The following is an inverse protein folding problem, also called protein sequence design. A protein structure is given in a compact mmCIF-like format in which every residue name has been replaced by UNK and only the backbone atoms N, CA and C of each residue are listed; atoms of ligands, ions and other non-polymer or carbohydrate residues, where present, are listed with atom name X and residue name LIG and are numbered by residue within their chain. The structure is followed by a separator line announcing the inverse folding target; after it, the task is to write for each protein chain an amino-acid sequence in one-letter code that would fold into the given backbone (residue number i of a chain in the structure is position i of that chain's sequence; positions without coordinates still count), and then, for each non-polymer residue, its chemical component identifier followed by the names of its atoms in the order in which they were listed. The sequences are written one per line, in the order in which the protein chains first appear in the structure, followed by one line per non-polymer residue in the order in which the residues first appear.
data_IF_645661881185
#
_entry.id   IF_645661881185
#
_cell.length_a   1.000
_cell.length_b   1.000
_cell.length_c   1.000
_cell.angle_alpha   90.00
_cell.angle_beta   90.00
_cell.angle_gamma   90.00
#
_symmetry.space_group_name_H-M   'P 1'
#
loop_
_entity.id
_entity.type
_entity.pdbx_description
1 polymer ?
#
# COMPACT_ATOMS: atom_id res chain seq x y z
N UNK A 1 -73.14 -15.26 -1.54
CA UNK A 1 -72.08 -15.73 -2.69
C UNK A 1 -71.01 -14.92 -2.51
N UNK A 2 -69.77 -15.16 -1.50
CA UNK A 2 -68.88 -14.27 -1.64
C UNK A 2 -67.85 -15.03 -1.83
N UNK A 3 -67.41 -14.68 -2.91
CA UNK A 3 -65.67 -15.38 -3.73
C UNK A 3 -64.49 -14.79 -2.95
N UNK A 4 -63.88 -15.59 -2.10
CA UNK A 4 -62.53 -14.84 -1.68
C UNK A 4 -61.18 -15.79 -2.41
N UNK A 5 -61.14 -14.85 -3.48
CA UNK A 5 -59.41 -15.50 -3.97
C UNK A 5 -58.65 -15.20 -3.23
N UNK A 6 -57.96 -15.82 -2.20
CA UNK A 6 -56.51 -16.11 -1.84
C UNK A 6 -55.35 -16.25 -2.61
N UNK A 7 -54.49 -15.22 -2.63
CA UNK A 7 -53.35 -14.86 -3.53
C UNK A 7 -51.89 -15.31 -2.46
N UNK A 8 -51.25 -16.70 -3.02
CA UNK A 8 -49.97 -16.71 -1.84
C UNK A 8 -49.19 -14.90 -2.21
N UNK A 9 -48.80 -14.93 -1.52
CA UNK A 9 -47.14 -13.77 -0.78
C UNK A 9 -46.56 -14.82 -1.32
N UNK A 10 -45.55 -14.28 -2.47
CA UNK A 10 -43.95 -15.22 -2.56
C UNK A 10 -42.59 -14.39 -1.66
N UNK A 11 -42.37 -15.15 -0.90
CA UNK A 11 -41.24 -14.70 -0.32
C UNK A 11 -40.50 -15.02 -1.23
N UNK A 12 -40.19 -13.31 -0.80
CA UNK A 12 -38.67 -12.81 -1.91
C UNK A 12 -37.37 -13.56 -0.61
N UNK A 13 -36.61 -14.87 -1.79
CA UNK A 13 -35.72 -15.01 -0.88
C UNK A 13 -34.41 -14.10 -1.00
N UNK A 14 -34.04 -13.43 -0.15
CA UNK A 14 -32.93 -12.21 -0.04
C UNK A 14 -31.59 -12.73 -0.24
N UNK A 15 -31.11 -13.27 -1.14
CA UNK A 15 -29.42 -14.00 -1.64
C UNK A 15 -28.66 -13.17 -1.08
N UNK A 16 -28.37 -13.61 0.66
CA UNK A 16 -26.92 -13.05 1.01
C UNK A 16 -26.23 -13.27 -0.33
N UNK A 17 -25.78 -12.10 -1.26
CA UNK A 17 -24.80 -12.23 -2.15
C UNK A 17 -23.05 -12.20 -1.12
N UNK A 18 -22.81 -13.39 -0.96
CA UNK A 18 -21.54 -12.98 0.40
C UNK A 18 -20.53 -12.58 -0.75
N UNK A 19 -20.09 -11.61 -0.46
CA UNK A 19 -19.19 -10.95 -1.19
C UNK A 19 -17.51 -11.91 -0.39
N UNK A 20 -17.06 -12.44 -1.72
CA UNK A 20 -15.82 -13.50 -0.95
C UNK A 20 -14.78 -12.32 -0.87
N UNK A 21 -14.19 -12.55 0.21
CA UNK A 21 -13.46 -11.78 0.60
C UNK A 21 -11.43 -11.88 -0.48
N UNK A 22 -11.19 -10.47 -1.39
CA UNK A 22 -10.25 -11.55 -2.04
C UNK A 22 -8.94 -11.90 -1.01
N UNK A 23 -8.33 -12.74 -1.45
CA UNK A 23 -6.98 -13.30 -0.76
C UNK A 23 -5.85 -12.62 -0.87
N UNK A 24 -5.19 -12.57 -0.09
CA UNK A 24 -3.73 -11.62 -0.47
C UNK A 24 -3.47 -11.99 -2.06
N UNK A 25 -3.12 -13.33 -2.05
CA UNK A 25 -2.54 -14.07 -3.30
C UNK A 25 -3.29 -12.97 -4.75
N UNK A 26 -4.54 -13.07 -4.56
CA UNK A 26 -5.53 -12.73 -6.40
C UNK A 26 -5.37 -11.14 -6.07
N UNK A 27 -4.98 -10.26 -4.76
CA UNK A 27 -4.79 -8.79 -4.25
C UNK A 27 -3.54 -8.85 -5.33
N UNK A 28 -2.39 -9.35 -4.96
CA UNK A 28 -0.90 -9.79 -5.47
C UNK A 28 -1.17 -9.75 -6.92
N UNK A 29 -1.38 -10.23 -7.14
CA UNK A 29 -1.63 -10.93 -9.02
C UNK A 29 -2.09 -9.39 -9.47
N UNK A 30 -3.46 -9.60 -9.20
CA UNK A 30 -3.96 -8.02 -9.87
C UNK A 30 -3.01 -7.02 -9.73
N UNK A 31 -2.26 -6.40 -8.80
CA UNK A 31 -1.81 -5.35 -8.63
C UNK A 31 -0.30 -5.46 -9.74
N UNK A 32 0.47 -6.90 -9.31
CA UNK A 32 1.44 -6.59 -10.43
C UNK A 32 0.77 -7.90 -12.02
N UNK A 33 0.03 -7.32 -12.26
CA UNK A 33 -0.34 -8.09 -13.50
C UNK A 33 0.94 -7.90 -14.67
N UNK A 34 1.66 -6.48 -14.88
CA UNK A 34 2.55 -6.55 -15.67
C UNK A 34 4.03 -6.48 -14.89
N UNK A 35 4.42 -7.47 -14.31
CA UNK A 35 5.54 -7.90 -13.94
C UNK A 35 6.51 -7.79 -14.89
N UNK A 36 7.65 -7.31 -15.08
CA UNK A 36 8.85 -7.54 -16.18
C UNK A 36 9.58 -8.32 -15.74
N UNK A 37 9.69 -9.80 -17.36
CA UNK A 37 9.87 -10.77 -16.88
C UNK A 37 11.64 -11.00 -16.30
N UNK A 38 11.13 -12.50 -15.25
CA UNK A 38 12.71 -12.24 -14.41
C UNK A 38 12.34 -11.64 -13.11
N UNK A 39 11.46 -10.76 -13.03
CA UNK A 39 11.01 -9.72 -11.92
C UNK A 39 9.94 -10.35 -10.73
N UNK A 40 10.38 -10.26 -9.34
CA UNK A 40 9.28 -10.59 -8.46
C UNK A 40 8.66 -9.36 -7.95
N UNK A 41 7.43 -9.56 -7.47
CA UNK A 41 7.12 -9.05 -6.73
C UNK A 41 7.39 -9.17 -5.23
N UNK A 42 7.67 -8.09 -4.37
CA UNK A 42 7.89 -8.11 -2.83
C UNK A 42 7.54 -7.88 -1.38
N UNK A 43 7.01 -9.28 -1.21
CA UNK A 43 6.39 -9.28 0.26
C UNK A 43 7.26 -9.49 1.60
N UNK A 44 6.61 -8.70 2.70
CA UNK A 44 6.97 -9.03 4.21
C UNK A 44 5.81 -9.80 5.14
N UNK A 45 6.58 -10.77 5.78
CA UNK A 45 5.58 -11.34 6.86
C UNK A 45 5.78 -10.98 8.48
N UNK A 46 5.06 -10.90 9.21
CA UNK A 46 5.70 -10.51 10.30
C UNK A 46 4.60 -10.61 11.70
N UNK A 47 4.78 -11.87 12.56
CA UNK A 47 4.25 -12.18 13.64
C UNK A 47 4.20 -10.84 14.53
N UNK A 48 3.31 -10.49 15.70
CA UNK A 48 3.61 -9.63 16.61
C UNK A 48 4.25 -8.13 16.33
N UNK A 49 4.63 -7.48 17.35
CA UNK A 49 4.67 -6.26 16.62
C UNK A 49 5.61 -5.26 15.49
N UNK A 50 5.10 -4.78 14.21
CA UNK A 50 6.05 -4.77 13.28
C UNK A 50 7.28 -3.50 13.55
N UNK A 51 7.34 -3.14 14.94
CA UNK A 51 7.61 -1.85 15.32
C UNK A 51 9.02 -2.41 15.58
N UNK A 52 9.21 -4.02 16.40
CA UNK A 52 10.74 -4.51 16.99
C UNK A 52 11.25 -4.86 15.97
N UNK A 53 10.93 -4.69 14.37
CA UNK A 53 12.07 -5.03 13.35
C UNK A 53 12.05 -6.28 13.69
N UNK A 54 13.23 -7.27 12.28
CA UNK A 54 13.19 -8.57 11.71
C UNK A 54 12.23 -8.98 10.83
N UNK A 55 12.53 -7.69 9.82
CA UNK A 55 11.72 -7.48 8.45
C UNK A 55 12.72 -8.27 7.36
N UNK A 56 12.13 -9.52 6.69
CA UNK A 56 12.81 -10.22 5.65
C UNK A 56 11.99 -9.72 4.47
N UNK A 57 12.63 -9.44 3.37
CA UNK A 57 11.92 -9.15 2.17
C UNK A 57 11.91 -11.08 1.42
N UNK A 58 10.83 -11.15 1.06
CA UNK A 58 10.29 -12.45 0.30
C UNK A 58 9.61 -12.14 -0.76
N UNK A 59 10.04 -13.36 -1.87
CA UNK A 59 9.13 -13.26 -3.19
C UNK A 59 7.60 -13.42 -3.08
N UNK A 60 7.04 -12.38 -3.39
CA UNK A 60 6.01 -12.94 -3.23
C UNK A 60 4.97 -14.41 -4.38
N UNK A 61 5.88 -14.77 -5.16
CA UNK A 61 5.14 -16.03 -5.89
C UNK A 61 5.89 -16.98 -5.30
N UNK A 62 6.18 -17.33 -3.67
CA UNK A 62 7.07 -18.56 -2.99
C UNK A 62 5.89 -18.20 -2.08
N UNK A 63 5.62 -17.15 -1.46
CA UNK A 63 4.28 -17.22 -0.07
C UNK A 63 3.17 -17.04 -0.28
N UNK A 64 2.95 -16.02 -1.33
CA UNK A 64 1.02 -15.64 -1.20
C UNK A 64 0.46 -16.06 -0.69
N UNK A 65 0.22 -17.57 -1.15
CA UNK A 65 -0.95 -18.55 -0.34
C UNK A 65 -0.89 -18.41 0.48
N UNK A 66 0.34 -18.66 1.55
CA UNK A 66 0.95 -18.85 2.95
C UNK A 66 0.59 -17.60 3.97
N UNK A 67 -0.17 -16.28 3.12
CA UNK A 67 -0.09 -15.47 4.10
C UNK A 67 -1.72 -15.50 4.82
N UNK A 68 -1.43 -15.43 5.76
CA UNK A 68 -2.78 -15.69 6.52
C UNK A 68 -3.03 -13.98 7.44
N UNK A 69 -4.33 -14.26 7.86
CA UNK A 69 -4.92 -12.81 8.73
C UNK A 69 -4.30 -12.82 10.35
N UNK A 70 -3.61 -13.56 10.63
CA UNK A 70 -2.72 -13.44 11.76
C UNK A 70 -1.44 -12.71 11.87
N UNK A 71 -1.22 -12.18 10.80
CA UNK A 71 0.20 -12.03 10.80
C UNK A 71 -0.33 -10.23 10.27
N UNK A 72 1.10 -9.56 10.40
CA UNK A 72 1.54 -8.28 9.47
C UNK A 72 1.81 -8.66 8.22
N UNK A 73 0.86 -8.53 7.20
CA UNK A 73 1.55 -8.65 5.62
C UNK A 73 1.99 -7.34 5.02
N UNK A 74 2.41 -6.90 4.86
CA UNK A 74 2.85 -6.00 3.30
C UNK A 74 3.49 -6.43 2.16
N UNK A 75 3.10 -5.61 1.11
CA UNK A 75 3.36 -5.73 -0.14
C UNK A 75 4.32 -4.33 -0.72
N UNK A 76 5.71 -4.49 -1.13
CA UNK A 76 6.60 -3.61 -1.60
C UNK A 76 5.63 -2.63 -2.98
N UNK A 77 6.20 -1.77 -3.33
CA UNK A 77 5.35 -1.00 -4.65
C UNK A 77 5.51 -0.95 -5.51
N UNK A 78 7.07 -1.74 -5.46
CA UNK A 78 8.32 -2.08 -6.49
C UNK A 78 8.30 -3.68 -6.83
N UNK A 79 8.60 -4.26 -7.93
CA UNK A 79 9.29 -5.27 -8.77
C UNK A 79 10.96 -5.04 -8.47
N UNK A 80 11.67 -6.46 -8.15
CA UNK A 80 12.52 -6.75 -8.12
C UNK A 80 13.49 -7.86 -8.93
N UNK A 81 14.39 -7.54 -9.24
CA UNK A 81 15.51 -8.83 -10.09
C UNK A 81 16.36 -9.40 -8.67
N UNK A 82 16.63 -11.18 -8.82
CA UNK A 82 17.21 -11.77 -8.10
C UNK A 82 18.48 -11.40 -8.00
N UNK A 83 19.48 -11.35 -7.26
CA UNK A 83 20.91 -10.73 -7.12
C UNK A 83 21.44 -11.75 -8.01
N UNK A 84 22.17 -11.44 -8.47
CA UNK A 84 23.31 -13.04 -9.17
C UNK A 84 24.16 -13.98 -8.07
N UNK A 85 23.97 -13.94 -7.19
CA UNK A 85 24.26 -14.71 -6.01
C UNK A 85 22.82 -15.25 -5.46
N UNK A 86 21.20 -14.82 -6.77
CA UNK A 86 20.45 -15.65 -5.94
C UNK A 86 19.84 -15.41 -5.26
N UNK A 87 20.44 -14.10 -4.50
CA UNK A 87 19.33 -13.58 -3.21
C UNK A 87 18.25 -12.64 -3.69
N UNK A 88 17.14 -12.58 -2.56
CA UNK A 88 16.46 -11.56 -3.04
C UNK A 88 16.14 -10.38 -2.10
N UNK A 89 16.54 -9.38 -2.44
CA UNK A 89 15.62 -7.66 -1.42
C UNK A 89 15.77 -6.89 -2.66
N UNK A 90 14.80 -6.03 -1.54
CA UNK A 90 14.50 -4.69 -2.33
C UNK A 90 15.18 -3.61 -2.32
N UNK A 91 16.55 -3.81 -2.77
CA UNK A 91 17.66 -2.75 -3.18
C UNK A 91 17.45 -2.20 -4.51
N UNK A 92 18.70 -1.38 -4.88
CA UNK A 92 18.30 -0.16 -5.91
C UNK A 92 18.93 -1.43 -7.05
N UNK A 93 20.03 -1.76 -6.96
CA UNK A 93 20.37 -2.78 -7.89
C UNK A 93 19.73 -3.82 -8.34
N UNK A 94 18.76 -4.53 -7.27
CA UNK A 94 17.87 -5.00 -7.83
C UNK A 94 16.32 -4.60 -8.45
N UNK A 95 16.23 -3.42 -8.48
CA UNK A 95 15.10 -2.68 -8.62
C UNK A 95 14.33 -3.06 -10.38
N UNK A 96 13.51 -2.75 -10.56
CA UNK A 96 13.13 -3.48 -11.70
C UNK A 96 11.65 -2.23 -12.23
N UNK A 97 10.73 -2.10 -11.83
CA UNK A 97 9.70 -1.46 -11.91
C UNK A 97 8.93 -1.02 -10.29
N UNK A 98 8.63 0.08 -10.98
CA UNK A 98 7.33 0.93 -9.53
C UNK A 98 5.65 0.03 -10.48
N UNK A 99 5.07 -0.27 -9.80
CA UNK A 99 4.18 -0.74 -10.03
C UNK A 99 2.51 0.32 -9.58
N UNK A 100 3.26 0.78 -7.89
CA UNK A 100 1.43 1.89 -7.74
C UNK A 100 2.48 2.94 -6.71
N UNK A 101 1.55 4.06 -6.71
CA UNK A 101 1.93 4.88 -5.71
C UNK A 101 0.93 4.49 -4.34
N UNK A 102 1.55 4.72 -2.87
CA UNK A 102 0.84 4.46 -1.82
C UNK A 102 0.58 5.51 -1.44
N UNK A 103 -1.01 6.11 -0.87
CA UNK A 103 -0.88 6.88 -0.15
C UNK A 103 -1.21 6.74 1.04
N UNK A 104 -0.46 7.30 2.00
CA UNK A 104 -0.59 6.85 3.67
C UNK A 104 -1.43 7.63 4.79
N UNK A 105 -1.49 7.42 6.14
CA UNK A 105 -2.52 8.43 7.18
C UNK A 105 -3.69 8.79 6.34
N UNK A 106 -4.21 8.49 5.33
CA UNK A 106 -5.61 8.92 5.07
C UNK A 106 -6.65 8.78 6.28
N UNK A 107 -7.71 9.71 6.31
CA UNK A 107 -8.68 10.13 7.40
C UNK A 107 -7.87 10.34 8.59
N UNK A 108 -6.61 10.33 8.93
CA UNK A 108 -6.07 10.85 10.22
C UNK A 108 -5.13 11.92 9.54
N UNK A 109 -4.08 12.25 9.10
CA UNK A 109 -3.29 13.09 9.25
C UNK A 109 -3.68 13.63 7.18
N UNK A 110 -3.89 12.73 6.42
CA UNK A 110 -4.66 13.29 5.18
C UNK A 110 -6.25 12.88 5.01
N UNK A 111 -7.18 14.36 4.91
CA UNK A 111 -8.39 14.04 4.63
C UNK A 111 -8.93 13.49 3.09
N UNK A 112 -9.41 12.61 3.75
CA UNK A 112 -10.17 11.95 2.09
C UNK A 112 -10.94 12.52 1.67
N UNK A 113 -11.38 14.06 1.60
CA UNK A 113 -11.75 15.10 0.93
C UNK A 113 -11.06 15.53 0.11
N UNK A 114 -9.53 15.58 0.11
CA UNK A 114 -8.68 15.99 -0.67
C UNK A 114 -8.89 14.69 -2.13
N UNK A 115 -9.05 13.52 -2.03
CA UNK A 115 -9.21 12.57 -2.98
C UNK A 115 -10.57 12.54 -3.26
N UNK A 116 -11.92 13.35 -3.04
CA UNK A 116 -12.74 13.26 -3.46
C UNK A 116 -13.31 13.34 -4.99
N UNK A 117 -12.35 13.87 -5.82
CA UNK A 117 -12.74 13.61 -7.23
C UNK A 117 -11.38 12.55 -8.27
N UNK A 118 -11.04 11.89 -6.63
CA UNK A 118 -10.05 10.54 -7.51
C UNK A 118 -10.29 9.34 -6.83
N UNK A 119 -10.68 8.72 -8.11
CA UNK A 119 -10.95 7.40 -7.63
C UNK A 119 -9.26 6.46 -7.44
N UNK A 120 -9.41 6.32 -5.92
CA UNK A 120 -8.34 5.21 -5.62
C UNK A 120 -8.59 3.65 -6.55
N UNK A 121 -7.22 2.92 -6.74
CA UNK A 121 -7.45 2.04 -7.20
C UNK A 121 -7.77 0.93 -5.79
N UNK A 122 -7.66 1.38 -5.00
CA UNK A 122 -7.66 0.37 -4.03
C UNK A 122 -7.62 1.08 -2.45
N UNK A 123 -8.52 1.16 -1.45
CA UNK A 123 -8.30 1.63 -0.03
C UNK A 123 -8.41 0.45 0.33
N UNK A 124 -7.36 0.29 1.68
CA UNK A 124 -7.49 -0.30 3.20
C UNK A 124 -7.67 -0.05 4.37
N UNK A 125 -8.28 0.21 5.53
CA UNK A 125 -8.38 0.19 6.72
C UNK A 125 -7.34 -0.27 7.37
N UNK A 126 -6.42 0.53 7.80
CA UNK A 126 -4.98 0.05 8.64
C UNK A 126 -5.43 -0.11 10.07
N UNK A 127 -5.99 0.85 10.75
CA UNK A 127 -6.33 0.87 12.09
C UNK A 127 -7.80 1.70 12.10
N UNK A 128 -8.30 1.87 13.15
CA UNK A 128 -9.58 2.49 13.17
C UNK A 128 -9.56 4.08 12.52
N UNK A 129 -10.05 4.27 11.36
CA UNK A 129 -10.43 5.65 10.55
C UNK A 129 -9.10 5.87 10.07
N UNK A 130 -7.86 5.08 9.89
CA UNK A 130 -6.87 5.51 9.26
C UNK A 130 -6.51 4.47 7.86
N UNK A 131 -6.69 5.00 7.20
CA UNK A 131 -6.63 4.47 5.97
C UNK A 131 -5.04 4.23 4.63
N UNK A 132 -4.54 3.20 3.85
CA UNK A 132 -3.70 3.14 3.16
C UNK A 132 -4.58 3.29 1.51
N UNK A 133 -4.09 3.89 0.58
CA UNK A 133 -4.90 3.60 -0.86
C UNK A 133 -3.67 3.41 -1.74
N UNK A 134 -4.38 3.10 -2.68
CA UNK A 134 -3.44 2.81 -3.72
C UNK A 134 -3.65 3.44 -4.96
N UNK A 135 -2.53 3.80 -6.15
CA UNK A 135 -2.83 4.82 -7.57
C UNK A 135 -2.01 3.54 -8.00
N UNK A 136 -3.02 2.47 -9.10
CA UNK A 136 -2.13 1.57 -9.80
C UNK A 136 -1.84 2.23 -11.03
N UNK A 137 -0.22 2.05 -11.44
CA UNK A 137 0.12 2.35 -12.54
C UNK A 137 -0.38 1.98 -14.07
N UNK A 138 -0.57 2.39 -15.04
CA UNK A 138 -1.31 1.46 -16.14
C UNK A 138 0.21 0.78 -16.87
N UNK A 139 0.92 1.34 -16.80
CA UNK A 139 2.39 1.07 -17.22
C UNK A 139 3.10 1.12 -15.70
N UNK A 140 4.08 -0.39 -15.32
CA UNK A 140 5.08 -0.26 -14.53
C UNK A 140 6.15 0.64 -15.01
N UNK A 141 6.39 1.80 -14.00
CA UNK A 141 7.54 2.69 -14.30
C UNK A 141 9.40 1.43 -13.92
N UNK A 142 10.15 1.65 -14.95
CA UNK A 142 11.37 0.58 -15.02
C UNK A 142 12.04 1.72 -14.82
N UNK A 143 11.92 3.22 -15.46
CA UNK A 143 13.03 4.19 -14.73
C UNK A 143 12.81 4.57 -13.09
N UNK A 144 13.89 4.15 -12.53
CA UNK A 144 13.62 4.65 -11.14
C UNK A 144 13.92 6.26 -10.90
N UNK A 145 14.45 6.82 -11.13
CA UNK A 145 14.56 8.51 -11.24
C UNK A 145 12.68 8.82 -11.87
N UNK A 146 12.45 8.43 -12.46
CA UNK A 146 10.66 8.82 -12.91
C UNK A 146 9.70 8.27 -11.74
N UNK A 147 9.89 7.50 -11.35
CA UNK A 147 9.15 6.37 -9.98
C UNK A 147 9.53 7.75 -8.80
N UNK A 148 10.45 7.73 -8.43
CA UNK A 148 11.04 8.61 -7.28
C UNK A 148 10.95 10.54 -7.63
N UNK A 149 10.43 10.60 -9.02
CA UNK A 149 10.02 12.37 -9.38
C UNK A 149 8.73 12.13 -8.83
N UNK A 150 7.87 11.38 -9.47
CA UNK A 150 6.25 11.40 -9.19
C UNK A 150 6.35 10.74 -7.67
N UNK A 151 6.38 10.25 -7.05
CA UNK A 151 6.23 9.80 -5.87
C UNK A 151 6.61 11.07 -4.47
N UNK A 152 7.75 11.98 -5.09
CA UNK A 152 8.41 12.94 -4.05
C UNK A 152 7.44 14.29 -4.45
N UNK A 153 6.91 14.04 -5.76
CA UNK A 153 5.51 15.11 -5.46
C UNK A 153 4.32 14.81 -5.00
N UNK A 154 3.75 13.50 -5.24
CA UNK A 154 2.35 13.26 -4.10
C UNK A 154 3.08 13.46 -3.06
N UNK A 155 4.35 13.39 -2.40
CA UNK A 155 4.64 14.00 -1.07
C UNK A 155 4.62 15.25 -0.34
N UNK A 156 5.30 15.81 -1.75
CA UNK A 156 5.31 16.95 -1.82
C UNK A 156 3.81 17.84 -1.54
N UNK A 157 2.79 17.19 -2.02
CA UNK A 157 1.67 17.63 -2.46
C UNK A 157 1.00 17.49 -0.97
N UNK A 158 1.85 16.91 0.14
CA UNK A 158 0.99 16.68 1.67
C UNK A 158 -0.11 15.41 1.14
N UNK A 159 -0.55 14.44 0.34
CA UNK A 159 -0.97 13.07 0.19
C UNK A 159 -0.37 12.12 0.62
N UNK A 160 0.53 12.08 0.97
CA UNK A 160 1.41 11.15 2.14
C UNK A 160 2.50 11.63 2.76
N UNK A 161 2.31 11.18 3.89
CA UNK A 161 3.89 11.16 4.90
C UNK A 161 5.17 11.18 3.92
N UNK A 162 6.24 12.35 4.71
CA UNK A 162 6.90 12.81 4.32
C UNK A 162 8.16 11.96 4.66
N UNK A 163 8.04 10.86 5.75
CA UNK A 163 9.21 10.11 5.86
C UNK A 163 8.89 8.60 5.36
N UNK A 164 8.27 8.39 4.59
CA UNK A 164 8.48 6.66 3.77
C UNK A 164 9.15 7.46 2.46
N UNK A 165 10.36 7.14 2.37
CA UNK A 165 11.19 7.83 1.02
C UNK A 165 11.25 6.75 0.43
N UNK A 166 11.21 6.95 -0.47
CA UNK A 166 11.28 6.61 -2.49
C UNK A 166 10.53 5.28 -2.64
N UNK A 167 10.90 4.99 -3.65
CA UNK A 167 9.71 3.65 -4.27
C UNK A 167 10.19 2.35 -3.73
N UNK A 168 11.41 1.82 -3.21
CA UNK A 168 12.23 0.79 -2.86
C UNK A 168 11.60 0.68 -2.11
N UNK A 169 11.44 1.57 -0.67
CA UNK A 169 11.44 1.55 0.99
C UNK A 169 9.88 1.57 1.43
N UNK A 170 8.98 2.01 0.38
CA UNK A 170 7.50 2.16 0.61
C UNK A 170 6.14 0.22 0.91
N UNK A 171 5.93 -0.16 1.65
CA UNK A 171 5.44 -0.74 1.93
C UNK A 171 3.88 -0.55 2.70
N UNK A 172 2.90 -1.02 1.07
CA UNK A 172 1.78 -1.05 1.87
C UNK A 172 1.11 -2.40 2.57
N UNK A 173 0.18 -2.63 3.69
CA UNK A 173 -0.25 -3.32 4.15
C UNK A 173 -1.35 -3.90 3.21
N UNK A 174 -1.14 -5.75 3.26
CA UNK A 174 -2.10 -6.14 2.32
C UNK A 174 -3.39 -6.22 2.89
N UNK A 175 -4.65 -6.62 2.18
CA UNK A 175 -6.07 -6.65 2.60
C UNK A 175 -6.21 -7.61 3.68
N UNK A 176 -5.92 -8.78 3.37
CA UNK A 176 -5.63 -9.93 4.80
C UNK A 176 -4.37 -9.95 5.45
N UNK A 177 -4.62 -9.17 6.70
CA UNK A 177 -3.43 -8.70 7.50
C UNK A 177 -4.10 -8.21 9.13
N UNK A 178 -3.01 -8.22 9.76
CA UNK A 178 -3.40 -7.62 11.11
C UNK A 178 -2.44 -6.24 11.30
N UNK A 179 -3.22 -5.69 11.97
CA UNK A 179 -2.06 -4.56 12.58
C UNK A 179 -1.23 -4.68 13.91
N UNK A 180 -0.48 -5.58 14.03
CA UNK A 180 0.14 -6.09 14.89
C UNK A 180 0.56 -4.94 16.21
N UNK A 181 0.66 -3.30 15.67
CA UNK A 181 1.25 -2.41 16.79
C UNK A 181 0.37 -2.26 18.15
N UNK A 182 0.80 -1.94 19.41
CA UNK A 182 0.29 -2.09 20.59
C UNK A 182 -0.65 -1.03 20.51
N UNK A 183 -0.44 0.19 20.14
CA UNK A 183 -1.39 0.94 20.42
C UNK A 183 -3.02 0.39 19.46
N UNK A 184 -2.83 -0.17 18.51
CA UNK A 184 -3.60 -0.68 18.00
C UNK A 184 -4.19 -1.73 18.80
N UNK A 185 -4.73 -2.36 19.30
CA UNK A 185 -4.58 -3.25 19.68
C UNK A 185 -5.91 -2.87 20.78
N UNK A 186 -6.97 -3.91 20.41
CA UNK A 186 -8.15 -3.79 21.00
C UNK A 186 -8.15 -4.50 23.01
N UNK A 187 -9.55 -3.69 23.55
CA UNK A 187 -9.36 -3.87 24.89
C UNK A 187 -8.92 -5.54 25.56
N UNK A 188 -9.26 -6.25 25.10
CA UNK A 188 -8.88 -7.76 24.70
C UNK A 188 -7.62 -8.16 25.08
N UNK A 189 -6.85 -7.23 24.29
CA UNK A 189 -5.67 -7.58 23.10
C UNK A 189 -5.48 -8.12 21.62
N UNK A 190 -6.78 -7.88 21.41
CA UNK A 190 -7.01 -8.83 20.01
C UNK A 190 -6.30 -7.03 19.25
N UNK A 191 -5.23 -8.02 17.99
CA UNK A 191 -5.02 -6.98 17.41
C UNK A 191 -6.43 -6.99 15.79
N UNK A 192 -6.02 -5.27 15.66
CA UNK A 192 -6.73 -4.55 14.82
C UNK A 192 -6.71 -5.34 13.14
N UNK A 193 -7.65 -6.00 12.82
CA UNK A 193 -7.84 -6.77 11.56
C UNK A 193 -7.58 -5.48 10.40
N UNK A 194 -6.84 -5.40 9.24
CA UNK A 194 -6.90 -4.56 8.08
C UNK A 194 -8.39 -5.19 7.16
N UNK A 195 -8.98 -4.07 6.53
CA UNK A 195 -10.30 -4.08 6.01
C UNK A 195 -9.80 -3.38 4.74
N UNK A 196 -10.42 -4.56 3.52
CA UNK A 196 -10.49 -3.80 1.89
C UNK A 196 -11.96 -2.88 2.09
N UNK A 197 -11.73 -1.81 1.73
CA UNK A 197 -12.74 -1.03 1.56
C UNK A 197 -13.33 -0.64 0.36
N UNK A 198 -12.29 -0.37 -0.69
CA UNK A 198 -12.77 -0.36 -2.03
C UNK A 198 -11.13 -1.12 -2.75
N UNK A 199 -12.14 -1.38 -4.08
CA UNK A 199 -11.04 -2.53 -4.70
C UNK A 199 -11.87 -2.34 -5.81
N UNK A 200 -10.90 -1.46 -7.29
CA UNK A 200 -11.10 -1.47 -8.59
C UNK A 200 -9.70 -1.78 -9.12
N UNK A 201 -9.69 -2.67 -9.15
CA UNK A 201 -7.81 -3.43 -9.83
C UNK A 201 -7.97 -2.76 -11.21
N UNK A 202 -9.04 -2.39 -12.02
CA UNK A 202 -8.95 -1.81 -13.53
C UNK A 202 -8.55 -0.58 -13.35
N UNK A 203 -8.83 0.49 -12.30
CA UNK A 203 -8.45 1.29 -12.05
C UNK A 203 -7.18 2.14 -12.34
N UNK A 204 -6.53 2.50 -13.47
CA UNK A 204 -5.31 2.29 -13.63
C UNK A 204 -5.08 3.58 -13.99
N UNK A 205 -3.88 4.83 -14.02
CA UNK A 205 -3.49 5.68 -14.39
C UNK A 205 -2.18 5.72 -14.74
N UNK A 206 -1.41 6.21 -15.92
CA UNK A 206 -0.92 7.10 -16.49
C UNK A 206 -0.28 8.09 -15.62
N UNK A 207 1.21 7.80 -15.40
CA UNK A 207 2.04 9.38 -14.40
C UNK A 207 1.15 10.52 -15.17
N UNK A 208 1.28 10.90 -15.91
CA UNK A 208 0.34 12.24 -16.45
C UNK A 208 -0.79 12.48 -15.99
N UNK A 209 -1.70 11.19 -15.87
CA UNK A 209 -2.75 11.19 -15.43
C UNK A 209 -3.01 11.67 -14.29
N UNK A 210 -2.20 11.46 -12.80
CA UNK A 210 -1.80 11.36 -12.00
C UNK A 210 -1.58 12.82 -11.36
N UNK A 211 -0.47 13.27 -12.17
CA UNK A 211 0.13 14.68 -12.03
C UNK A 211 -1.10 15.54 -12.31
N UNK A 212 -1.93 15.64 -13.37
CA UNK A 212 -2.49 16.39 -13.75
C UNK A 212 -4.19 16.41 -12.74
N UNK A 213 -4.81 15.37 -12.59
CA UNK A 213 -5.71 15.16 -11.58
C UNK A 213 -5.57 15.57 -10.08
N UNK A 214 -4.61 14.95 -9.82
CA UNK A 214 -3.57 15.87 -8.15
C UNK A 214 -3.18 16.82 -8.40
N UNK A 215 -3.07 17.64 -9.17
CA UNK A 215 -2.55 19.17 -9.40
C UNK A 215 -1.12 18.96 -8.53
N UNK A 216 -0.31 17.76 -9.42
CA UNK A 216 1.08 17.52 -8.45
C UNK A 216 2.43 18.61 -9.39
N UNK A 217 3.01 19.17 -8.96
CA UNK A 217 3.85 20.04 -9.21
C UNK A 217 5.62 18.73 -9.36
N UNK A 218 5.74 18.45 -10.30
CA UNK A 218 7.25 17.64 -10.61
C UNK A 218 8.29 18.51 -10.64
N UNK A 219 8.48 18.94 -9.79
CA UNK A 219 9.88 19.64 -8.75
C UNK A 219 11.42 18.22 -8.54
N UNK A 220 12.28 18.09 -9.51
CA UNK A 220 13.53 18.01 -9.42
C UNK A 220 13.87 17.64 -7.99
N UNK A 221 14.03 16.91 -7.17
CA UNK A 221 14.62 16.53 -5.61
C UNK A 221 15.38 17.16 -5.02
N UNK A 222 14.67 18.84 -4.52
CA UNK A 222 15.81 19.72 -4.24
C UNK A 222 16.43 19.19 -2.57
N UNK A 223 17.96 19.37 -2.59
CA UNK A 223 18.26 19.00 -1.42
C UNK A 223 17.65 19.31 -0.12
N UNK A 224 17.09 18.58 0.77
CA UNK A 224 16.20 18.99 1.82
C UNK A 224 17.12 19.99 2.65
N UNK A 225 16.59 21.26 2.79
CA UNK A 225 16.90 22.32 3.22
C UNK A 225 17.31 22.20 4.46
N UNK A 226 18.34 21.83 5.31
CA UNK A 226 18.88 21.61 6.85
C UNK A 226 18.80 23.11 7.45
N UNK A 227 17.96 23.75 6.91
CA UNK A 227 17.58 25.13 7.80
C UNK A 227 16.08 24.66 8.53
N UNK A 228 16.00 24.32 9.36
CA UNK A 228 14.61 24.63 10.73
C UNK A 228 14.74 23.51 11.56
N UNK A 229 15.45 24.95 12.64
CA UNK A 229 15.58 24.61 14.38
C UNK A 229 15.53 23.72 15.05
N UNK A 230 16.04 23.23 15.89
CA UNK A 230 16.14 22.24 16.51
C UNK A 230 14.91 22.58 17.88
N UNK A 231 14.05 22.57 17.80
CA UNK A 231 12.56 22.39 18.85
C UNK A 231 12.36 20.96 19.58
N UNK A 232 12.98 20.81 20.60
CA UNK A 232 13.22 19.47 21.72
C UNK A 232 11.37 19.79 21.76
N UNK A 233 11.01 18.63 21.57
CA UNK A 233 9.89 18.25 22.22
C UNK A 233 10.09 16.92 22.07
N UNK A 234 9.81 15.85 23.21
CA UNK A 234 10.05 14.33 23.30
C UNK A 234 8.52 13.67 23.21
N UNK A 235 8.25 13.39 21.77
CA UNK A 235 6.93 12.56 22.00
C UNK A 235 7.65 10.89 20.73
N UNK A 236 8.47 10.29 21.86
CA UNK A 236 8.06 8.97 20.91
C UNK A 236 6.66 8.31 20.11
N UNK A 237 7.38 8.13 18.74
CA UNK A 237 6.83 7.16 18.32
C UNK A 237 7.70 6.75 17.03
N UNK A 238 8.62 6.41 17.27
CA UNK A 238 10.06 5.56 16.31
C UNK A 238 8.83 4.35 15.04
N UNK A 239 8.28 4.67 14.28
CA UNK A 239 8.54 4.02 12.51
C UNK A 239 10.07 3.79 12.31
N UNK A 240 10.12 2.57 12.96
CA UNK A 240 11.73 2.03 12.38
C UNK A 240 11.45 1.30 10.90
N UNK A 241 11.44 2.37 10.02
CA UNK A 241 11.39 1.80 8.93
C UNK A 241 12.59 0.25 8.98
N UNK A 242 11.91 -0.82 7.87
CA UNK A 242 12.80 -1.49 7.41
C UNK A 242 14.14 -1.49 6.89
N UNK A 243 15.03 -2.05 7.81
CA UNK A 243 16.70 -1.62 7.63
C UNK A 243 16.84 -1.92 6.55
N UNK A 244 16.69 -0.97 5.62
CA UNK A 244 17.91 -0.09 4.11
C UNK A 244 18.95 0.88 4.70
N UNK A 245 19.90 0.58 4.50
CA UNK A 245 20.90 1.13 4.55
C UNK A 245 20.66 2.79 4.05
N UNK A 246 21.19 3.80 4.56
CA UNK A 246 20.95 5.44 4.04
C UNK A 246 21.49 5.46 2.61
N UNK A 247 22.14 4.94 2.11
CA UNK A 247 22.77 4.83 0.72
C UNK A 247 21.82 4.38 -0.57
N UNK A 248 20.74 3.86 -0.27
CA UNK A 248 19.87 2.88 -1.28
C UNK A 248 18.92 3.61 -1.97
N UNK A 249 19.12 4.97 -1.88
CA UNK A 249 17.64 5.33 -2.58
C UNK A 249 18.31 6.24 -3.79
N UNK A 250 17.33 6.08 -5.41
CA UNK A 250 17.19 6.64 -6.55
C UNK A 250 17.19 7.60 -6.10
N UNK A 251 18.48 8.31 -6.39
CA UNK A 251 18.54 9.97 -6.92
C UNK A 251 18.55 10.30 -8.21
N UNK A 252 17.88 10.65 -8.86
CA UNK A 252 17.91 11.65 -10.18
C UNK A 252 19.33 12.08 -9.99
N UNK A 253 19.95 12.13 -11.18
CA UNK A 253 21.41 12.18 -11.62
C UNK A 253 21.09 13.29 -12.21
#
# INVERSE_FOLDING_TARGET
MTDSSNKPEKEGKGGEGGSSQITNAEFIDAVFQYIPEGAFAAVCTKSGDPGQGGWFCQRADQIAETLTDETNNFLGCSSFYPGDDGSFKARKAQFSACHFLMLDDLGTKVSLDRLADFELSWLIETSPGNYQGGILLAEPLTEGPAAVLLLNAVIASGLCDAWATGPLSRWARLPVAINGKPQHAGSEGEHFRCRLVEWRPDKRYTPQEIVDRLQLELAPAGRPNKSSKRGKSSSEGGSHGIGNDADDVLTPK
#
